data_IF_442555814822
#
_entry.id   IF_442555814822
#
_cell.length_a   1.000
_cell.length_b   1.000
_cell.length_c   1.000
_cell.angle_alpha   90.00
_cell.angle_beta   90.00
_cell.angle_gamma   90.00
#
_symmetry.space_group_name_H-M   'P 1'
#
loop_
_entity.id
_entity.type
_entity.pdbx_description
1 polymer ?
#
# COMPACT_ATOMS: atom_id res chain seq x y z
N UNK A 1 19.53 -5.69 -4.76
CA UNK A 1 19.66 -4.50 -4.92
C UNK A 1 19.78 -3.69 -3.99
N UNK A 2 20.56 -2.34 -3.89
CA UNK A 2 21.15 -2.14 -2.95
C UNK A 2 20.72 -1.94 -1.61
N UNK A 3 19.14 -1.70 -1.81
CA UNK A 3 18.11 -1.17 -0.44
C UNK A 3 17.72 -1.67 0.11
N UNK A 4 17.87 -3.32 -0.55
CA UNK A 4 16.42 -4.26 0.22
C UNK A 4 17.33 -5.50 1.08
N UNK A 5 17.33 -5.50 2.70
CA UNK A 5 18.34 -5.71 3.53
C UNK A 5 17.47 -6.99 4.16
N UNK A 6 18.43 -8.16 4.18
CA UNK A 6 17.96 -9.04 5.08
C UNK A 6 18.56 -8.62 6.70
N UNK A 7 17.31 -8.54 7.07
CA UNK A 7 17.22 -7.86 8.82
C UNK A 7 16.60 -9.24 10.08
N UNK A 8 17.50 -9.99 10.60
CA UNK A 8 17.37 -10.87 11.54
C UNK A 8 15.98 -10.15 12.39
N UNK A 9 15.18 -10.41 13.20
CA UNK A 9 13.72 -10.22 13.78
C UNK A 9 12.99 -9.03 13.56
N UNK A 10 13.56 -8.95 11.76
CA UNK A 10 12.35 -7.93 11.35
C UNK A 10 11.11 -9.07 10.99
N UNK A 11 9.61 -8.29 11.23
CA UNK A 11 9.01 -9.43 10.93
C UNK A 11 7.36 -7.84 11.62
N UNK A 12 5.98 -8.20 11.59
CA UNK A 12 4.85 -7.57 11.48
C UNK A 12 4.91 -6.28 12.77
N UNK A 13 5.13 -7.17 13.82
CA UNK A 13 5.77 -5.98 15.42
C UNK A 13 6.66 -5.33 15.19
N UNK A 14 7.91 -5.70 14.68
CA UNK A 14 9.13 -4.85 14.76
C UNK A 14 9.61 -4.88 12.91
N UNK A 15 8.92 -3.83 12.32
CA UNK A 15 9.11 -3.49 10.77
C UNK A 15 10.52 -3.19 10.85
N UNK A 16 11.04 -2.46 10.88
CA UNK A 16 12.45 -1.97 10.81
C UNK A 16 13.67 -3.06 11.24
N UNK A 17 13.50 -3.90 12.18
CA UNK A 17 14.56 -4.93 12.97
C UNK A 17 13.64 -5.07 14.43
N UNK A 18 14.36 -5.43 14.93
CA UNK A 18 14.46 -6.21 16.65
C UNK A 18 14.22 -5.21 17.28
N UNK A 19 14.45 -3.51 17.14
CA UNK A 19 14.59 -2.72 18.26
C UNK A 19 13.38 -1.45 17.79
N UNK A 20 12.75 -1.58 17.03
CA UNK A 20 11.59 -1.21 16.51
C UNK A 20 10.03 -1.55 16.33
N UNK A 21 9.27 -0.67 16.75
CA UNK A 21 7.64 -1.24 17.51
C UNK A 21 6.45 -0.60 16.26
N UNK A 22 5.59 -0.37 16.93
CA UNK A 22 4.60 -0.05 16.16
C UNK A 22 3.91 1.36 17.36
N UNK A 23 4.31 1.67 18.20
CA UNK A 23 4.11 2.68 19.13
C UNK A 23 3.03 3.89 18.67
N UNK A 24 3.50 4.22 17.51
CA UNK A 24 2.46 5.33 16.43
C UNK A 24 1.94 4.69 15.41
N UNK A 25 2.04 3.53 14.97
CA UNK A 25 1.74 2.82 13.62
C UNK A 25 0.36 1.69 13.76
N UNK A 26 -0.60 2.25 15.28
CA UNK A 26 -1.61 1.16 15.28
C UNK A 26 -2.68 1.48 14.38
N UNK A 27 -2.99 2.17 13.23
CA UNK A 27 -3.77 2.25 12.12
C UNK A 27 -3.00 2.49 10.80
N UNK A 28 -1.88 1.75 10.46
CA UNK A 28 -1.18 1.71 9.50
C UNK A 28 -1.03 0.25 8.80
N UNK A 29 -1.06 0.05 7.63
CA UNK A 29 -1.13 -1.28 7.16
C UNK A 29 -0.12 -2.17 7.90
N UNK A 30 -0.28 -3.34 8.02
CA UNK A 30 0.42 -4.35 8.32
C UNK A 30 1.49 -4.82 7.34
N UNK A 31 2.61 -5.11 8.01
CA UNK A 31 3.70 -5.71 6.83
C UNK A 31 4.35 -6.49 6.84
N UNK A 32 5.48 -7.22 5.79
CA UNK A 32 6.18 -8.25 6.74
C UNK A 32 5.26 -9.88 6.33
N UNK A 33 3.97 -9.79 5.97
CA UNK A 33 3.19 -10.38 5.66
C UNK A 33 3.35 -11.37 4.63
N UNK A 34 3.13 -12.83 4.83
CA UNK A 34 3.47 -13.97 3.72
C UNK A 34 2.15 -13.56 2.81
N UNK A 35 1.83 -14.14 1.56
CA UNK A 35 0.52 -14.49 0.73
C UNK A 35 0.21 -15.80 1.97
N UNK A 36 0.67 -16.70 2.27
CA UNK A 36 -0.31 -17.63 3.30
C UNK A 36 -0.63 -17.15 4.50
N UNK A 37 0.47 -15.80 4.96
CA UNK A 37 -0.23 -15.08 6.25
C UNK A 37 -1.56 -14.73 5.77
N UNK A 38 -1.43 -13.75 4.93
CA UNK A 38 -2.58 -12.95 4.34
C UNK A 38 -4.04 -13.64 3.98
N UNK A 39 -3.96 -14.89 3.50
CA UNK A 39 -4.82 -15.81 3.36
C UNK A 39 -5.17 -16.87 4.64
N UNK A 40 -4.54 -16.71 5.57
CA UNK A 40 -4.70 -17.49 6.80
C UNK A 40 -5.61 -16.64 7.31
N UNK A 41 -5.29 -15.08 7.27
CA UNK A 41 -6.10 -13.83 8.14
C UNK A 41 -7.31 -13.85 7.63
N UNK A 42 -7.47 -13.69 6.14
CA UNK A 42 -9.10 -13.34 5.15
C UNK A 42 -9.62 -14.39 5.78
N UNK A 43 -9.42 -15.68 5.93
CA UNK A 43 -10.24 -16.72 5.92
C UNK A 43 -10.57 -16.60 7.74
N UNK A 44 -9.57 -16.27 8.63
CA UNK A 44 -9.85 -15.95 10.10
C UNK A 44 -11.19 -15.13 10.21
N UNK A 45 -10.87 -13.75 9.23
CA UNK A 45 -12.03 -12.85 9.21
C UNK A 45 -13.71 -13.27 9.04
N UNK A 46 -13.57 -14.70 8.17
CA UNK A 46 -14.63 -15.30 6.80
C UNK A 46 -14.79 -14.55 5.80
N UNK A 47 -13.73 -13.85 5.10
CA UNK A 47 -13.51 -13.24 3.91
C UNK A 47 -12.21 -14.13 2.89
N UNK A 48 -12.25 -13.64 1.82
CA UNK A 48 -11.05 -14.34 0.94
C UNK A 48 -9.82 -13.39 0.72
N UNK A 49 -9.01 -13.76 -0.37
CA UNK A 49 -8.35 -12.26 -0.78
C UNK A 49 -9.12 -12.56 -1.96
N UNK A 50 -9.49 -11.18 -2.63
CA UNK A 50 -9.66 -10.98 -3.94
C UNK A 50 -8.65 -11.47 -5.20
N UNK A 51 -9.63 -12.00 -5.93
CA UNK A 51 -9.14 -12.29 -7.49
C UNK A 51 -7.97 -10.50 -8.50
N UNK A 52 -7.27 -10.52 -8.61
CA UNK A 52 -6.65 -9.67 -9.42
C UNK A 52 -8.12 -9.11 -10.65
N UNK A 53 -8.46 -9.41 -10.85
CA UNK A 53 -9.60 -9.11 -11.55
C UNK A 53 -10.62 -8.17 -10.95
N UNK A 54 -11.07 -8.81 -9.49
CA UNK A 54 -11.77 -7.84 -8.42
C UNK A 54 -11.10 -7.19 -7.98
N UNK A 55 -9.58 -7.40 -7.68
CA UNK A 55 -8.87 -6.20 -6.78
C UNK A 55 -8.67 -4.99 -8.03
N UNK A 56 -8.42 -5.40 -8.85
CA UNK A 56 -7.99 -4.39 -10.23
C UNK A 56 -9.85 -3.13 -10.49
N UNK A 57 -10.58 -4.06 -10.45
CA UNK A 57 -12.15 -3.64 -10.54
C UNK A 57 -12.54 -2.55 -9.22
N UNK A 58 -12.14 -3.24 -8.36
CA UNK A 58 -12.55 -2.23 -6.89
C UNK A 58 -11.42 -0.91 -7.01
N UNK A 59 -9.89 -1.09 -7.45
CA UNK A 59 -8.86 0.21 -7.18
C UNK A 59 -9.39 1.21 -8.56
N UNK A 60 -10.37 0.54 -9.66
CA UNK A 60 -10.53 1.75 -10.25
C UNK A 60 -11.96 2.36 -10.05
N UNK A 61 -12.18 2.06 -9.06
CA UNK A 61 -13.48 2.86 -8.34
C UNK A 61 -14.88 3.50 -9.38
N UNK A 62 -15.33 2.56 -10.10
CA UNK A 62 -16.34 3.03 -11.38
C UNK A 62 -15.64 3.63 -12.27
N UNK A 63 -14.12 3.86 -12.40
CA UNK A 63 -13.82 4.36 -13.70
C UNK A 63 -13.20 3.56 -15.11
N UNK A 64 -13.81 4.16 -16.13
CA UNK A 64 -13.10 3.26 -17.20
C UNK A 64 -12.04 3.32 -17.65
N UNK A 65 -10.97 2.59 -18.00
CA UNK A 65 -9.70 2.92 -18.76
C UNK A 65 -9.27 4.26 -18.20
N UNK A 66 -9.09 4.52 -17.09
CA UNK A 66 -8.06 5.59 -16.43
C UNK A 66 -6.63 4.70 -15.68
N UNK A 67 -5.63 5.36 -15.56
CA UNK A 67 -4.55 5.11 -15.22
C UNK A 67 -4.48 4.86 -13.15
N UNK A 68 -5.37 5.40 -13.10
CA UNK A 68 -5.49 5.82 -11.33
C UNK A 68 -6.72 5.68 -10.96
N UNK A 69 -6.92 5.67 -9.20
CA UNK A 69 -8.22 5.55 -9.14
C UNK A 69 -9.23 6.40 -9.10
N UNK A 70 -8.32 7.65 -9.48
CA UNK A 70 -8.90 9.33 -9.18
C UNK A 70 -8.56 10.02 -11.22
N UNK A 71 -8.43 9.54 -11.99
CA UNK A 71 -7.92 9.60 -13.19
C UNK A 71 -6.63 9.57 -13.65
N UNK A 72 -6.46 10.21 -14.62
CA UNK A 72 -4.78 10.63 -15.45
C UNK A 72 -4.24 10.72 -15.09
N UNK A 73 -4.04 12.06 -14.02
CA UNK A 73 -2.97 12.82 -13.19
C UNK A 73 -2.69 12.71 -11.96
N UNK A 74 -1.23 12.35 -12.08
CA UNK A 74 -0.98 12.46 -10.08
C UNK A 74 -1.46 13.44 -9.05
N UNK A 75 -1.68 14.42 -9.70
CA UNK A 75 -1.83 15.65 -8.65
C UNK A 75 -2.97 16.28 -9.34
N UNK A 76 -4.30 16.31 -9.59
CA UNK A 76 -4.70 16.19 -10.62
C UNK A 76 -5.55 18.40 -10.04
N UNK A 77 -5.22 18.64 -8.94
CA UNK A 77 -5.49 20.04 -8.44
C UNK A 77 -4.41 20.62 -8.16
N UNK A 78 -3.20 20.01 -8.75
CA UNK A 78 -1.77 21.41 -8.55
C UNK A 78 -0.65 20.03 -7.45
N UNK A 79 0.61 21.15 -8.02
CA UNK A 79 1.93 20.15 -7.19
C UNK A 79 1.71 19.82 -5.53
N UNK A 80 0.71 20.14 -4.93
CA UNK A 80 0.44 19.98 -3.60
C UNK A 80 -0.76 18.72 -3.37
N UNK A 81 -1.47 18.40 -4.26
CA UNK A 81 -2.75 17.07 -4.44
C UNK A 81 -2.13 15.69 -4.31
N UNK A 82 -1.50 15.71 -3.43
CA UNK A 82 -1.23 14.62 -3.00
C UNK A 82 -2.63 13.30 -2.55
N UNK A 83 -2.83 12.28 -3.78
CA UNK A 83 -3.76 11.35 -3.93
C UNK A 83 -3.29 9.92 -2.98
N UNK A 84 -1.45 9.90 -3.38
CA UNK A 84 -1.54 8.37 -2.45
C UNK A 84 0.12 8.50 -1.83
N UNK A 85 0.28 7.41 -1.05
CA UNK A 85 1.65 7.10 -0.67
C UNK A 85 2.63 6.78 -1.75
N UNK A 86 3.47 7.47 -1.70
CA UNK A 86 4.46 7.00 -2.77
C UNK A 86 6.01 8.03 -2.83
N UNK A 87 7.46 7.15 -3.01
CA UNK A 87 8.30 8.07 -2.94
C UNK A 87 8.37 9.39 -4.18
N UNK A 88 8.99 10.22 -2.71
CA UNK A 88 9.30 11.46 -3.53
C UNK A 88 10.69 12.05 -3.25
N UNK A 89 11.26 12.88 -4.37
CA UNK A 89 12.26 13.08 -4.31
C UNK A 89 13.82 12.46 -5.12
N UNK A 90 14.98 12.23 -4.55
CA UNK A 90 15.89 10.91 -5.20
C UNK A 90 16.20 10.00 -4.88
N UNK A 91 15.67 8.61 -5.36
CA UNK A 91 15.60 7.18 -5.09
C UNK A 91 16.83 6.81 -5.57
N UNK A 92 17.34 5.94 -4.29
CA UNK A 92 16.97 5.60 -3.33
C UNK A 92 17.72 6.48 -1.99
N UNK A 93 18.07 7.48 -2.40
CA UNK A 93 18.77 8.18 -1.51
C UNK A 93 18.34 9.00 -0.59
N UNK A 94 17.20 9.59 -0.87
CA UNK A 94 16.16 10.64 -0.54
C UNK A 94 15.03 11.19 -0.52
N UNK A 95 13.72 10.81 0.51
CA UNK A 95 12.61 10.34 0.32
C UNK A 95 12.54 12.13 0.95
N UNK A 96 11.50 13.07 0.49
CA UNK A 96 11.40 14.20 0.80
C UNK A 96 9.81 14.35 1.15
N UNK A 97 9.08 13.01 1.54
CA UNK A 97 7.86 12.99 2.16
C UNK A 97 6.84 14.07 1.37
N UNK A 98 6.74 14.71 0.37
CA UNK A 98 6.16 15.50 0.00
C UNK A 98 4.57 15.10 0.05
N UNK A 99 4.63 13.97 0.09
CA UNK A 99 2.84 13.94 0.44
C UNK A 99 2.43 13.02 1.79
N UNK A 100 3.45 13.91 2.53
CA UNK A 100 3.27 13.43 4.57
C UNK A 100 4.06 12.59 4.74
N UNK A 101 4.52 11.84 4.50
CA UNK A 101 4.92 10.07 4.47
C UNK A 101 6.58 9.77 3.88
N UNK A 102 7.25 9.30 4.81
CA UNK A 102 8.74 8.73 4.49
C UNK A 102 8.05 7.70 5.22
N UNK A 103 7.85 6.61 4.61
CA UNK A 103 7.17 5.21 4.85
C UNK A 103 5.99 4.72 4.68
N UNK A 104 4.96 3.79 5.31
CA UNK A 104 3.61 3.58 5.56
C UNK A 104 3.23 4.81 6.15
N UNK A 105 1.69 5.15 5.42
CA UNK A 105 0.47 6.16 6.13
C UNK A 105 -0.35 4.91 6.82
N UNK A 106 -1.32 5.75 7.82
CA UNK A 106 -2.38 5.52 7.97
C UNK A 106 -3.58 4.31 6.80
N UNK A 107 -4.56 3.93 7.13
CA UNK A 107 -4.64 2.85 6.38
C UNK A 107 -6.19 3.80 5.11
N UNK A 108 -6.64 4.65 5.76
CA UNK A 108 -7.57 5.48 5.45
C UNK A 108 -7.02 7.41 5.10
N UNK A 109 -5.85 7.00 4.68
CA UNK A 109 -5.30 8.35 4.42
C UNK A 109 -5.44 8.61 2.83
N UNK A 110 -5.26 9.70 2.75
CA UNK A 110 -5.83 10.61 1.46
C UNK A 110 -7.56 10.40 1.20
N UNK A 111 -8.21 10.71 -0.15
CA UNK A 111 -9.37 10.67 -0.32
C UNK A 111 -9.62 8.91 -1.07
N UNK A 112 -11.01 8.53 -0.50
CA UNK A 112 -11.00 7.17 -1.16
C UNK A 112 -11.61 7.10 -2.49
N UNK A 113 -11.58 6.31 -3.47
CA UNK A 113 -11.94 6.26 -4.85
C UNK A 113 -13.49 5.93 -4.92
N UNK A 114 -14.02 5.87 -6.19
CA UNK A 114 -15.35 5.84 -6.41
C UNK A 114 -16.05 4.78 -5.96
N UNK A 115 -15.57 3.56 -5.11
CA UNK A 115 -16.13 2.33 -4.58
C UNK A 115 -16.02 2.65 -2.72
N UNK A 116 -15.20 3.85 -2.22
CA UNK A 116 -15.07 3.71 -1.07
C UNK A 116 -13.81 3.18 -0.44
N UNK A 117 -12.97 3.17 -1.65
CA UNK A 117 -11.56 2.14 -1.40
C UNK A 117 -10.29 3.19 -0.98
N UNK A 118 -9.82 3.13 0.12
CA UNK A 118 -8.44 4.13 0.12
C UNK A 118 -7.28 3.37 -0.04
N UNK A 119 -6.57 4.18 -0.87
CA UNK A 119 -5.12 3.54 -0.75
C UNK A 119 -4.60 2.67 -2.01
N UNK A 120 -5.77 2.24 -2.73
CA UNK A 120 -5.56 1.53 -3.49
C UNK A 120 -4.15 1.42 -4.77
N UNK A 121 -3.72 2.12 -4.83
CA UNK A 121 -2.83 2.75 -5.28
C UNK A 121 -1.57 3.86 -4.36
N UNK A 122 -0.37 2.83 -4.04
CA UNK A 122 0.56 3.34 -3.05
C UNK A 122 0.54 2.74 -1.75
N UNK A 123 0.91 3.26 -0.63
CA UNK A 123 1.07 3.15 0.76
C UNK A 123 2.02 1.58 0.46
N UNK A 124 1.37 0.29 0.78
CA UNK A 124 1.62 -1.29 0.41
C UNK A 124 1.45 -1.81 -0.76
N UNK A 125 2.37 -2.88 -1.32
CA UNK A 125 1.88 -3.88 -1.92
C UNK A 125 0.27 -4.67 -1.03
N UNK A 126 -0.64 -4.74 -1.99
CA UNK A 126 -1.64 -5.82 -1.67
C UNK A 126 -1.20 -7.68 -2.48
N UNK A 127 -1.62 -7.95 -1.53
CA UNK A 127 -1.82 -9.92 -2.29
C UNK A 127 -2.80 -10.02 -2.65
N UNK A 128 -2.98 -10.44 -3.98
CA UNK A 128 -4.41 -11.55 -4.56
C UNK A 128 -4.27 -12.60 -4.75
N UNK A 129 -5.51 -13.13 -5.12
CA UNK A 129 -5.32 -14.85 -5.08
C UNK A 129 -4.64 -15.47 -6.03
N UNK A 130 -4.36 -14.68 -7.19
CA UNK A 130 -4.07 -15.76 -8.72
C UNK A 130 -2.39 -15.87 -8.76
N UNK A 131 -2.36 -16.79 -9.04
CA UNK A 131 -0.73 -16.91 -9.56
C UNK A 131 -0.35 -15.95 -10.61
N UNK A 132 0.53 -15.51 -10.81
CA UNK A 132 1.64 -14.52 -11.86
C UNK A 132 1.23 -15.19 -12.96
N UNK A 133 1.51 -14.93 -13.91
CA UNK A 133 1.65 -15.19 -15.64
C UNK A 133 2.39 -14.24 -15.74
N UNK A 134 3.64 -14.31 -16.91
CA UNK A 134 4.43 -13.83 -17.77
C UNK A 134 4.14 -13.53 -19.10
#
# INVERSE_FOLDING_TARGET
AEWWRQVFGADWRHPEGPQSDLADRGDHPVVHMSWFDAVAYAKWVGGRLPTEAEWEYAARGGLEHKRLPWGDENQPDGADDHRFNIFTGTFWSHDDGADGWAGTCPVDAFEPNGYGLYNCSGNVWEWTADWFTA
#
